data_IF_083044228597
#
_entry.id   IF_083044228597
#
_cell.length_a   1.000
_cell.length_b   1.000
_cell.length_c   1.000
_cell.angle_alpha   90.00
_cell.angle_beta   90.00
_cell.angle_gamma   90.00
#
_symmetry.space_group_name_H-M   'P 1'
#
loop_
_entity.id
_entity.type
_entity.pdbx_description
1 polymer ?
#
# COMPACT_ATOMS: atom_id res chain seq x y z
N UNK A 1 -4.74 6.76 10.38
CA UNK A 1 -4.31 8.06 9.94
C UNK A 1 -5.68 8.84 9.37
N UNK A 2 -6.14 9.33 10.11
CA UNK A 2 -7.50 10.10 9.73
C UNK A 2 -7.20 11.14 8.57
N UNK A 3 -7.98 11.33 7.71
CA UNK A 3 -7.76 12.20 6.91
C UNK A 3 -8.54 13.46 7.09
N UNK A 4 -7.85 14.34 7.78
CA UNK A 4 -8.49 15.43 8.24
C UNK A 4 -8.85 15.93 7.52
N UNK A 5 -9.85 16.22 7.03
CA UNK A 5 -10.48 16.95 5.73
C UNK A 5 -11.97 17.86 6.32
N UNK A 6 -11.66 18.14 7.89
CA UNK A 6 -12.34 18.90 9.09
C UNK A 6 -12.12 20.18 9.23
N UNK A 7 -11.50 21.12 8.21
CA UNK A 7 -10.50 22.18 9.03
C UNK A 7 -11.87 23.21 8.81
N UNK A 8 -13.10 23.18 8.09
CA UNK A 8 -14.02 23.90 7.80
C UNK A 8 -15.55 23.42 7.74
N UNK A 9 -16.12 23.36 8.85
CA UNK A 9 -17.42 22.83 8.85
C UNK A 9 -18.56 23.20 7.22
N UNK A 10 -18.05 24.32 6.61
CA UNK A 10 -18.83 24.44 5.81
C UNK A 10 -18.78 24.00 4.26
N UNK A 11 -18.11 23.22 4.32
CA UNK A 11 -17.77 21.82 2.64
C UNK A 11 -18.73 20.95 2.98
N UNK A 12 -18.86 20.34 4.31
CA UNK A 12 -20.27 18.95 4.80
C UNK A 12 -21.47 19.42 4.51
N UNK A 13 -21.72 20.74 4.13
CA UNK A 13 -23.02 21.02 3.73
C UNK A 13 -23.69 21.39 2.30
N UNK A 14 -22.27 20.91 1.41
CA UNK A 14 -21.93 20.81 0.38
C UNK A 14 -22.52 19.70 -0.65
N UNK A 15 -23.37 19.92 -1.20
CA UNK A 15 -23.11 18.72 -2.11
C UNK A 15 -22.59 18.30 -3.68
N UNK A 16 -21.40 17.37 -3.16
CA UNK A 16 -20.48 17.25 -4.05
C UNK A 16 -20.42 15.77 -5.19
N UNK A 17 -20.48 16.26 -6.43
CA UNK A 17 -21.00 15.32 -7.38
C UNK A 17 -19.40 15.32 -8.69
N UNK A 18 -18.60 14.25 -8.58
CA UNK A 18 -17.51 13.95 -9.48
C UNK A 18 -18.27 12.81 -10.76
N UNK A 19 -18.12 13.63 -12.33
CA UNK A 19 -18.82 12.88 -13.22
C UNK A 19 -17.44 12.76 -14.06
N UNK A 20 -18.22 11.92 -15.35
CA UNK A 20 -17.52 12.26 -16.51
C UNK A 20 -17.86 12.79 -17.34
N UNK A 21 -17.91 13.96 -17.86
CA UNK A 21 -18.63 14.66 -19.01
C UNK A 21 -19.05 13.95 -20.28
N UNK A 22 -20.16 14.13 -20.72
CA UNK A 22 -20.90 13.28 -21.66
C UNK A 22 -21.19 14.59 -22.99
N UNK A 23 -20.65 15.39 -22.63
CA UNK A 23 -21.37 16.86 -23.88
C UNK A 23 -20.05 17.17 -24.28
N UNK A 24 -19.53 17.51 -25.83
CA UNK A 24 -18.76 17.80 -26.60
C UNK A 24 -18.89 19.80 -26.27
N UNK A 25 -17.34 19.76 -26.22
CA UNK A 25 -16.12 20.16 -26.24
C UNK A 25 -15.10 19.17 -25.09
N UNK A 26 -15.87 19.10 -24.03
CA UNK A 26 -15.42 17.90 -22.86
C UNK A 26 -15.53 16.87 -22.54
N UNK A 27 -16.00 16.26 -23.83
CA UNK A 27 -16.58 14.32 -23.80
C UNK A 27 -15.61 13.69 -22.77
N UNK A 28 -15.59 13.09 -22.33
CA UNK A 28 -14.81 12.06 -21.30
C UNK A 28 -13.74 12.44 -20.33
N UNK A 29 -14.18 13.89 -20.25
CA UNK A 29 -13.06 14.18 -19.22
C UNK A 29 -13.60 14.56 -17.52
N UNK A 30 -13.05 14.32 -16.56
CA UNK A 30 -13.46 14.70 -15.63
C UNK A 30 -13.87 15.82 -15.12
N UNK A 31 -15.30 15.89 -14.39
CA UNK A 31 -15.69 17.61 -14.35
C UNK A 31 -16.40 17.49 -12.32
N UNK A 32 -16.32 18.63 -12.06
CA UNK A 32 -17.01 18.51 -10.25
C UNK A 32 -18.21 19.22 -10.62
N UNK A 33 -19.09 19.01 -9.82
CA UNK A 33 -20.36 19.64 -9.82
C UNK A 33 -20.58 20.03 -8.16
N UNK A 34 -20.36 21.17 -7.47
CA UNK A 34 -20.26 21.50 -6.42
C UNK A 34 -22.02 22.79 -6.23
N UNK A 35 -22.48 22.10 -5.70
CA UNK A 35 -23.89 23.21 -5.04
C UNK A 35 -24.39 22.59 -3.30
N UNK A 36 -24.97 23.94 -3.30
CA UNK A 36 -25.16 23.88 -1.75
C UNK A 36 -26.81 23.46 -1.68
N UNK A 37 -27.35 22.28 -1.08
CA UNK A 37 -28.80 21.78 -1.08
C UNK A 37 -29.65 22.99 -0.39
N UNK A 38 -30.51 23.19 -1.38
CA UNK A 38 -31.39 24.23 -1.02
C UNK A 38 -31.05 26.07 -1.35
N UNK A 39 -30.07 26.18 -2.23
CA UNK A 39 -29.75 26.71 -3.64
C UNK A 39 -29.54 26.40 -4.92
N UNK A 40 -30.52 27.31 -5.29
CA UNK A 40 -30.44 26.63 -7.02
C UNK A 40 -29.34 27.92 -7.74
N UNK A 41 -29.05 28.45 -7.34
CA UNK A 41 -28.41 29.88 -8.19
C UNK A 41 -26.83 29.30 -7.90
N UNK A 42 -26.42 28.71 -6.75
CA UNK A 42 -24.99 28.40 -6.97
C UNK A 42 -24.52 27.20 -6.70
N UNK A 43 -24.24 26.77 -8.51
CA UNK A 43 -24.19 25.46 -8.75
C UNK A 43 -22.42 25.97 -9.91
N UNK A 44 -21.67 25.20 -9.14
CA UNK A 44 -20.26 25.16 -9.99
C UNK A 44 -19.95 24.34 -10.51
N UNK A 45 -20.12 24.12 -11.88
CA UNK A 45 -19.25 22.97 -12.81
C UNK A 45 -18.43 23.64 -13.54
N UNK A 46 -17.30 22.42 -13.74
CA UNK A 46 -16.12 22.64 -13.81
C UNK A 46 -14.91 21.65 -13.81
N UNK A 47 -13.99 21.99 -14.84
CA UNK A 47 -13.22 20.57 -14.79
C UNK A 47 -12.58 19.95 -13.55
N UNK A 48 -12.14 18.95 -13.40
CA UNK A 48 -11.73 18.63 -11.78
C UNK A 48 -10.49 18.88 -12.14
N UNK A 49 -9.91 20.14 -10.89
CA UNK A 49 -8.47 20.15 -10.63
C UNK A 49 -7.84 19.26 -9.16
N UNK A 50 -6.53 19.84 -8.83
CA UNK A 50 -5.85 19.02 -8.08
C UNK A 50 -6.24 19.49 -6.41
N UNK A 51 -7.10 21.03 -6.84
CA UNK A 51 -7.51 21.45 -5.27
C UNK A 51 -8.69 20.28 -4.82
N UNK A 52 -9.82 20.00 -6.02
CA UNK A 52 -11.09 19.43 -5.43
C UNK A 52 -10.68 18.07 -5.10
N UNK A 53 -9.73 17.51 -5.37
CA UNK A 53 -9.37 15.72 -5.02
C UNK A 53 -8.92 16.23 -3.42
N UNK A 54 -7.88 17.17 -3.57
CA UNK A 54 -8.02 17.77 -1.68
C UNK A 54 -8.96 17.79 -1.15
N UNK A 55 -9.70 18.39 -1.74
CA UNK A 55 -11.11 19.44 -0.72
C UNK A 55 -12.00 17.69 -0.94
N UNK A 56 -12.00 17.20 -1.19
CA UNK A 56 -13.35 16.34 -1.47
C UNK A 56 -12.60 14.53 -1.68
N UNK A 57 -11.95 14.07 -0.94
CA UNK A 57 -11.04 13.12 -1.21
C UNK A 57 -11.95 12.12 -1.21
N UNK A 58 -13.11 11.92 -0.72
CA UNK A 58 -14.19 10.79 -0.32
C UNK A 58 -14.97 10.93 -1.91
N UNK A 59 -15.96 11.60 -2.15
CA UNK A 59 -16.16 11.80 -3.37
C UNK A 59 -15.55 11.37 -4.56
N UNK A 60 -14.30 11.87 -4.55
CA UNK A 60 -13.44 11.57 -5.50
C UNK A 60 -13.05 10.32 -5.35
N UNK A 61 -13.03 9.85 -4.68
CA UNK A 61 -12.99 8.18 -4.77
C UNK A 61 -13.78 7.31 -4.79
N UNK A 62 -15.13 7.97 -4.44
CA UNK A 62 -16.42 7.38 -5.04
C UNK A 62 -16.14 6.79 -6.39
N UNK A 63 -15.82 8.16 -7.48
CA UNK A 63 -15.91 8.45 -8.52
C UNK A 63 -15.21 7.80 -9.32
N UNK A 64 -13.46 7.23 -8.57
CA UNK A 64 -12.84 6.69 -9.27
C UNK A 64 -13.04 5.25 -9.03
N UNK A 65 -13.90 4.69 -7.86
CA UNK A 65 -14.87 3.28 -7.62
C UNK A 65 -15.62 3.11 -8.41
N UNK A 66 -15.96 4.06 -9.34
CA UNK A 66 -17.34 4.01 -10.30
C UNK A 66 -16.36 3.82 -11.76
N UNK A 67 -15.71 4.72 -12.02
CA UNK A 67 -14.66 4.83 -13.22
C UNK A 67 -14.08 3.34 -13.09
N UNK A 68 -13.89 2.51 -12.45
CA UNK A 68 -12.66 1.07 -12.56
C UNK A 68 -11.36 1.60 -12.22
N UNK A 69 -11.01 3.22 -12.06
CA UNK A 69 -9.86 3.67 -11.80
C UNK A 69 -9.42 3.56 -10.66
N UNK A 70 -9.84 2.30 -9.68
CA UNK A 70 -9.14 1.99 -8.37
C UNK A 70 -7.99 1.56 -8.63
N UNK A 71 -7.05 2.74 -7.95
CA UNK A 71 -5.40 1.53 -7.63
C UNK A 71 -6.00 0.62 -7.32
N UNK A 72 -5.66 -0.30 -8.11
CA UNK A 72 -5.25 -1.85 -7.86
C UNK A 72 -4.17 -2.07 -6.93
N UNK A 73 -4.23 -2.27 -5.89
CA UNK A 73 -2.78 -2.94 -5.13
C UNK A 73 -2.38 -4.02 -5.26
N UNK A 74 -1.41 -4.42 -5.87
CA UNK A 74 -1.14 -5.25 -7.05
C UNK A 74 -0.26 -5.03 -8.21
N UNK A 75 0.00 -6.59 -8.31
CA UNK A 75 0.55 -6.70 -9.45
C UNK A 75 -0.83 -7.02 -10.39
N UNK A 76 -0.98 -5.93 -12.00
CA UNK A 76 -1.97 -5.92 -12.77
C UNK A 76 -2.07 -7.70 -13.57
N UNK A 77 -3.11 -8.22 -14.06
CA UNK A 77 -3.41 -9.24 -14.77
C UNK A 77 -2.90 -8.78 -15.84
N UNK A 78 -2.78 -8.07 -16.49
CA UNK A 78 -2.15 -7.68 -17.77
C UNK A 78 -1.02 -8.04 -17.56
N UNK A 79 -0.06 -8.17 -16.34
CA UNK A 79 1.29 -7.81 -16.69
C UNK A 79 1.34 -9.51 -16.20
N UNK A 80 0.93 -9.97 -15.87
CA UNK A 80 1.00 -11.71 -15.57
C UNK A 80 0.92 -12.16 -16.84
N UNK A 81 0.20 -11.88 -17.74
CA UNK A 81 -0.38 -12.33 -19.01
C UNK A 81 1.24 -12.29 -20.09
N UNK A 82 1.44 -11.09 -20.30
CA UNK A 82 3.05 -10.69 -20.41
C UNK A 82 4.21 -11.17 -20.03
N UNK A 83 4.03 -11.36 -19.16
CA UNK A 83 4.98 -12.08 -18.46
C UNK A 83 5.08 -13.79 -19.24
N UNK A 84 3.83 -14.32 -18.76
CA UNK A 84 3.70 -15.87 -18.73
C UNK A 84 2.44 -15.99 -19.32
N UNK A 85 2.36 -15.67 -20.87
CA UNK A 85 1.29 -16.06 -21.96
C UNK A 85 0.99 -17.59 -21.78
N UNK A 86 1.94 -18.56 -21.51
CA UNK A 86 1.41 -20.25 -21.37
C UNK A 86 0.60 -20.40 -20.46
N UNK A 87 0.54 -19.42 -18.98
CA UNK A 87 0.18 -19.93 -18.17
C UNK A 87 -1.38 -18.91 -17.75
N UNK A 88 -1.66 -18.18 -18.40
CA UNK A 88 -3.38 -17.79 -18.71
C UNK A 88 -3.55 -16.94 -20.19
N UNK A 89 -4.33 -17.49 -20.56
CA UNK A 89 -4.62 -17.26 -21.56
C UNK A 89 -5.81 -16.26 -22.00
N UNK A 90 -5.67 -15.19 -23.32
CA UNK A 90 -6.52 -14.05 -23.27
C UNK A 90 -8.14 -14.08 -22.70
N UNK A 91 -8.50 -15.55 -23.31
CA UNK A 91 -10.14 -15.69 -22.76
C UNK A 91 -10.01 -15.68 -21.28
N UNK A 92 -9.20 -16.77 -20.51
CA UNK A 92 -9.57 -16.80 -18.89
C UNK A 92 -8.88 -14.98 -18.72
N UNK A 93 -7.95 -14.52 -19.23
CA UNK A 93 -7.76 -12.56 -18.89
C UNK A 93 -8.95 -11.86 -18.85
N UNK A 94 -9.82 -12.56 -19.73
CA UNK A 94 -10.93 -11.01 -20.51
C UNK A 94 -12.21 -11.55 -19.36
N UNK A 95 -12.15 -13.35 -19.08
CA UNK A 95 -13.66 -14.03 -17.73
C UNK A 95 -13.19 -12.96 -16.66
N UNK A 96 -11.85 -12.92 -16.07
CA UNK A 96 -11.25 -12.37 -15.19
C UNK A 96 -11.66 -11.12 -14.43
N UNK A 97 -11.55 -10.33 -15.85
CA UNK A 97 -12.05 -8.63 -15.81
C UNK A 97 -13.51 -8.72 -16.21
N UNK A 98 -13.78 -9.35 -16.68
CA UNK A 98 -15.67 -9.02 -16.39
C UNK A 98 -16.09 -9.32 -14.97
N UNK A 99 -15.65 -10.41 -14.39
CA UNK A 99 -15.48 -10.88 -12.71
C UNK A 99 -15.10 -9.66 -11.85
N UNK A 100 -14.32 -9.30 -12.74
CA UNK A 100 -14.01 -7.60 -11.45
C UNK A 100 -12.44 -7.81 -10.97
N UNK A 101 -11.84 -8.95 -11.32
CA UNK A 101 -10.69 -9.67 -10.76
C UNK A 101 -9.73 -8.48 -11.36
N UNK A 102 -8.89 -7.73 -10.94
CA UNK A 102 -7.84 -6.83 -11.51
C UNK A 102 -6.21 -7.22 -11.39
N UNK A 103 -6.29 -7.71 -10.01
CA UNK A 103 -4.78 -8.60 -9.75
C UNK A 103 -4.29 -9.44 -9.38
N UNK A 104 -3.35 -10.22 -9.81
CA UNK A 104 -2.67 -11.45 -9.43
C UNK A 104 -2.86 -12.10 -8.01
N UNK A 105 -2.66 -10.70 -7.17
CA UNK A 105 -3.22 -11.34 -5.48
C UNK A 105 -4.36 -11.67 -5.24
N UNK A 106 -5.68 -10.76 -6.04
CA UNK A 106 -6.93 -10.95 -5.71
C UNK A 106 -7.24 -12.97 -6.33
N UNK A 107 -6.49 -13.44 -7.36
CA UNK A 107 -6.59 -14.51 -7.71
C UNK A 107 -6.33 -15.50 -7.12
N UNK A 108 -5.08 -14.65 -6.50
CA UNK A 108 -4.39 -16.34 -5.79
C UNK A 108 -4.81 -16.58 -3.80
N UNK A 109 -5.97 -15.07 -4.10
CA UNK A 109 -6.65 -15.09 -2.71
C UNK A 109 -8.27 -15.93 -2.93
N UNK A 110 -8.39 -15.95 -3.92
CA UNK A 110 -9.94 -15.63 -4.43
C UNK A 110 -10.72 -17.06 -3.72
N UNK A 111 -11.71 -17.62 -3.34
CA UNK A 111 -12.10 -18.12 -2.26
C UNK A 111 -12.49 -19.74 -3.67
N UNK A 112 -12.71 -20.71 -3.42
CA UNK A 112 -13.19 -21.83 -4.22
C UNK A 112 -14.21 -21.56 -5.23
N UNK A 113 -15.51 -20.72 -4.33
CA UNK A 113 -17.05 -20.25 -4.92
C UNK A 113 -16.68 -19.22 -6.06
N UNK A 114 -15.87 -17.99 -5.75
CA UNK A 114 -15.17 -17.53 -6.53
C UNK A 114 -14.52 -17.68 -7.81
N UNK A 115 -13.45 -19.06 -7.76
CA UNK A 115 -12.50 -19.31 -8.80
C UNK A 115 -13.58 -19.99 -9.66
N UNK A 116 -14.77 -20.98 -9.09
CA UNK A 116 -15.22 -22.16 -9.72
C UNK A 116 -16.60 -20.81 -11.18
N UNK A 117 -16.66 -19.70 -10.43
CA UNK A 117 -17.40 -18.73 -11.79
C UNK A 117 -16.46 -18.55 -12.84
N UNK A 118 -14.90 -18.51 -13.09
CA UNK A 118 -14.24 -17.74 -13.86
C UNK A 118 -14.62 -19.18 -14.69
N UNK A 119 -14.84 -20.01 -14.45
CA UNK A 119 -14.73 -21.55 -15.08
C UNK A 119 -14.09 -22.51 -15.42
N UNK A 120 -14.13 -23.95 -16.42
CA UNK A 120 -13.26 -24.62 -16.64
C UNK A 120 -11.32 -24.47 -16.37
N UNK A 121 -11.26 -25.10 -15.42
CA UNK A 121 -9.60 -25.04 -15.12
C UNK A 121 -9.38 -23.44 -14.13
N UNK A 122 -9.95 -22.86 -13.76
CA UNK A 122 -10.04 -21.69 -12.80
C UNK A 122 -8.80 -22.11 -11.52
N UNK A 123 -9.36 -23.57 -11.07
CA UNK A 123 -8.35 -24.05 -10.13
C UNK A 123 -6.85 -23.98 -10.05
N UNK A 124 -6.61 -24.62 -11.00
CA UNK A 124 -5.38 -24.77 -11.78
C UNK A 124 -4.96 -23.15 -11.65
N UNK A 125 -6.05 -22.06 -12.01
CA UNK A 125 -5.18 -20.58 -12.65
C UNK A 125 -4.82 -20.01 -11.11
N UNK A 126 -5.56 -20.48 -9.79
CA UNK A 126 -5.06 -20.00 -8.94
C UNK A 126 -3.89 -20.28 -8.23
N UNK A 127 -3.22 -22.10 -8.44
CA UNK A 127 -2.08 -22.10 -7.94
C UNK A 127 -1.17 -21.67 -8.64
N UNK A 128 -1.14 -21.53 -10.31
CA UNK A 128 -0.08 -20.52 -11.25
C UNK A 128 0.04 -18.96 -10.81
N UNK A 129 -1.12 -18.51 -10.33
CA UNK A 129 -1.24 -16.94 -9.33
C UNK A 129 -0.45 -17.02 -8.51
N UNK A 130 -0.42 -18.25 -7.51
CA UNK A 130 0.86 -18.01 -6.55
C UNK A 130 1.99 -18.36 -6.38
N UNK A 131 2.25 -19.35 -7.84
CA UNK A 131 3.49 -19.74 -8.14
C UNK A 131 4.10 -18.54 -8.63
N UNK A 132 3.10 -17.85 -9.52
CA UNK A 132 3.77 -16.83 -9.97
C UNK A 132 4.69 -15.13 -8.73
N UNK A 133 3.49 -15.26 -8.29
CA UNK A 133 3.19 -14.37 -7.17
C UNK A 133 4.73 -14.91 -6.04
N UNK A 134 4.71 -15.79 -6.01
CA UNK A 134 6.46 -16.82 -5.51
C UNK A 134 7.19 -16.14 -6.09
N UNK A 135 7.05 -16.44 -7.37
CA UNK A 135 8.78 -16.03 -8.23
C UNK A 135 9.08 -14.39 -8.36
N UNK A 136 7.95 -13.64 -8.53
CA UNK A 136 7.69 -12.42 -8.67
C UNK A 136 8.32 -11.68 -7.43
N UNK A 137 7.80 -12.22 -6.48
CA UNK A 137 8.69 -11.65 -4.84
C UNK A 137 10.19 -11.86 -4.62
N UNK A 138 10.69 -12.89 -5.27
CA UNK A 138 11.92 -13.51 -5.10
C UNK A 138 12.98 -12.22 -5.99
N UNK A 139 11.85 -11.60 -7.29
CA UNK A 139 12.57 -10.88 -8.03
C UNK A 139 12.48 -9.13 -8.22
N UNK A 140 11.66 -9.17 -6.69
CA UNK A 140 11.60 -7.27 -6.38
C UNK A 140 13.14 -7.20 -6.09
N UNK A 141 14.04 -6.70 -6.72
CA UNK A 141 15.25 -6.41 -6.90
C UNK A 141 15.11 -5.04 -5.58
N UNK A 142 14.09 -4.36 -5.63
CA UNK A 142 13.83 -2.98 -4.63
C UNK A 142 13.61 -3.97 -3.08
N UNK A 143 13.13 -4.88 -3.03
CA UNK A 143 12.82 -5.42 -1.40
C UNK A 143 13.58 -6.08 -0.89
N UNK A 144 14.69 -7.11 -1.95
CA UNK A 144 15.92 -7.49 -1.44
C UNK A 144 16.92 -6.33 -1.33
N UNK A 145 17.03 -5.40 -2.05
CA UNK A 145 18.18 -4.31 -2.18
C UNK A 145 17.56 -3.33 -0.55
N UNK A 146 16.42 -3.44 -0.09
CA UNK A 146 16.11 -2.71 0.90
C UNK A 146 16.16 -3.85 2.01
N UNK A 147 15.96 -4.51 1.98
CA UNK A 147 15.87 -5.80 3.35
C UNK A 147 17.40 -5.89 3.68
N UNK A 148 18.82 -6.28 2.29
CA UNK A 148 20.02 -5.74 2.09
C UNK A 148 20.25 -4.57 3.17
N UNK A 149 20.17 -3.60 3.29
CA UNK A 149 20.50 -2.16 3.45
C UNK A 149 19.51 -2.40 5.24
N UNK A 150 18.73 -2.56 5.15
CA UNK A 150 18.15 -2.56 6.26
C UNK A 150 18.51 -3.91 7.47
N UNK A 151 19.38 -4.53 7.07
CA UNK A 151 20.29 -5.71 7.55
C UNK A 151 21.76 -5.26 7.92
N UNK A 152 22.14 -4.49 6.90
CA UNK A 152 23.42 -3.41 7.01
C UNK A 152 23.24 -2.28 8.21
N UNK A 153 22.13 -2.05 8.30
CA UNK A 153 21.97 -0.86 9.65
C UNK A 153 21.53 -1.43 10.73
N UNK A 154 21.16 -2.76 10.98
CA UNK A 154 20.81 -2.92 12.38
C UNK A 154 21.91 -4.15 13.02
N UNK A 155 22.41 -4.43 12.39
CA UNK A 155 24.31 -4.80 12.49
C UNK A 155 25.14 -3.62 12.62
N UNK A 156 25.11 -2.68 12.20
CA UNK A 156 25.68 -1.43 12.56
C UNK A 156 25.26 -0.60 14.12
N UNK A 157 23.81 -0.69 14.09
CA UNK A 157 23.11 -0.13 15.36
C UNK A 157 23.27 -1.13 16.38
N UNK A 158 23.44 -2.67 16.19
CA UNK A 158 23.94 -3.72 16.96
C UNK A 158 25.02 -3.30 17.66
N UNK A 159 25.99 -3.20 17.11
CA UNK A 159 27.47 -2.59 17.19
C UNK A 159 27.59 -1.66 17.93
N UNK A 160 27.42 -0.35 17.53
CA UNK A 160 26.94 0.78 18.55
C UNK A 160 26.52 0.22 19.66
N UNK A 161 25.63 -0.49 19.96
CA UNK A 161 24.27 -0.68 21.33
C UNK A 161 25.48 -1.23 22.00
N UNK A 162 26.38 -2.33 21.63
CA UNK A 162 26.84 -3.11 22.24
C UNK A 162 28.20 -2.38 22.63
N UNK A 163 28.85 -1.53 22.14
CA UNK A 163 29.73 -0.55 22.31
C UNK A 163 29.75 0.41 23.31
N UNK A 164 28.52 0.81 23.34
CA UNK A 164 27.80 1.55 24.36
C UNK A 164 27.76 0.93 25.83
N UNK A 165 26.84 -0.60 25.62
CA UNK A 165 26.53 -1.39 26.95
C UNK A 165 27.98 -1.62 27.76
N UNK A 166 29.05 -2.28 26.49
CA UNK A 166 30.59 -2.67 27.58
C UNK A 166 31.38 -0.92 27.87
N UNK A 167 30.88 0.26 27.29
CA UNK A 167 31.60 1.55 28.07
C UNK A 167 30.70 1.66 29.03
N UNK A 168 29.74 1.28 29.05
CA UNK A 168 28.75 1.58 30.79
C UNK A 168 29.27 0.66 32.02
N UNK A 169 29.42 -0.73 31.40
CA UNK A 169 29.72 -1.72 32.29
C UNK A 169 30.89 -1.04 33.14
N UNK A 170 32.20 -0.92 32.06
CA UNK A 170 33.65 -0.45 32.47
C UNK A 170 33.28 0.48 33.65
N UNK A 171 32.53 1.24 33.44
CA UNK A 171 32.36 2.59 34.31
C UNK A 171 31.76 2.22 36.03
N UNK A 172 31.28 1.30 35.64
CA UNK A 172 30.58 0.71 36.84
C UNK A 172 31.18 -0.80 37.51
N UNK A 173 33.02 -1.32 37.29
CA UNK A 173 33.39 -1.58 37.69
C UNK A 173 34.75 -1.42 38.32
N UNK A 174 34.79 -0.09 38.43
CA UNK A 174 35.98 0.44 38.97
C UNK A 174 36.25 1.11 39.88
N UNK A 175 34.60 1.61 40.88
CA UNK A 175 34.53 1.57 42.06
C UNK A 175 34.76 1.13 43.33
N UNK A 176 34.76 -0.85 42.58
CA UNK A 176 34.64 -1.59 43.74
C UNK A 176 35.63 -2.11 44.28
N UNK A 177 36.92 -1.69 43.92
CA UNK A 177 38.57 -2.42 43.62
C UNK A 177 39.71 -1.68 44.46
N UNK A 178 39.11 -0.80 44.81
CA UNK A 178 39.82 -0.15 46.13
C UNK A 178 39.83 -0.51 47.57
N UNK A 179 40.30 -1.27 47.88
CA UNK A 179 40.83 -1.57 49.18
C UNK A 179 41.89 -2.37 49.17
N UNK A 180 42.96 -2.22 49.15
CA UNK A 180 44.47 -3.04 49.78
C UNK A 180 44.62 -3.69 51.17
N UNK A 181 44.57 -4.51 51.31
CA UNK A 181 44.25 -5.86 52.88
C UNK A 181 45.48 -5.47 53.06
N UNK A 182 45.66 -5.07 54.40
CA UNK A 182 47.02 -4.90 55.51
C UNK A 182 47.32 -6.17 55.60
N UNK A 183 48.60 -6.53 55.67
CA UNK A 183 49.38 -7.29 55.47
C UNK A 183 49.59 -8.11 57.23
N UNK A 184 49.52 -9.58 57.21
CA UNK A 184 49.56 -10.08 59.13
C UNK A 184 50.94 -9.48 58.90
N UNK A 185 50.88 -9.57 60.62
CA UNK A 185 52.47 -9.25 61.55
C UNK A 185 52.29 -10.71 61.61
N UNK A 186 53.57 -11.11 61.84
CA UNK A 186 54.32 -12.30 62.54
C UNK A 186 54.04 -12.28 63.57
N UNK A 187 54.29 -13.59 64.36
CA UNK A 187 54.19 -13.97 65.82
C UNK A 187 55.41 -14.40 66.20
N UNK A 188 55.94 -13.53 67.05
CA UNK A 188 57.33 -14.04 68.08
C UNK A 188 56.25 -15.02 69.70
#
# INVERSE_FOLDING_TARGET
>A
MALDSDVSGADAQLHVEFYTHDRDPHKGKAFVRIMTPGDKYNIIDQPVREDHRERFPRQWLWYQMQNGESPSVGTPLAMWHKARPEEISDGQLQELSILRFQTVEQVATASDMQIQRVGMGATGLRERARLFLHSTSGDNSETKAKLAKTETELEALKAQVMALVAARTDRTGDVIKRRPGRPPLQKG
#
